data_IF_540971176275
#
_entry.id   IF_540971176275
#
_cell.length_a   1.000
_cell.length_b   1.000
_cell.length_c   1.000
_cell.angle_alpha   90.00
_cell.angle_beta   90.00
_cell.angle_gamma   90.00
#
_symmetry.space_group_name_H-M   'P 1'
#
loop_
_entity.id
_entity.type
_entity.pdbx_description
1 polymer ?
#
# COMPACT_ATOMS: atom_id res chain seq x y z
N UNK A 1 2.49 -57.76 9.27
CA UNK A 1 0.96 -58.95 8.00
C UNK A 1 0.06 -57.54 7.49
N UNK A 2 0.50 -57.50 6.37
CA UNK A 2 -0.62 -57.88 4.97
C UNK A 2 -2.10 -57.67 5.00
N UNK A 3 -3.05 -56.95 4.60
CA UNK A 3 -3.18 -57.18 3.18
C UNK A 3 -4.27 -55.55 3.57
N UNK A 4 -4.01 -54.97 2.18
CA UNK A 4 -5.20 -53.76 1.54
C UNK A 4 -5.70 -54.84 0.38
N UNK A 5 -6.73 -54.97 0.14
CA UNK A 5 -7.60 -54.80 -0.99
C UNK A 5 -9.14 -53.72 -0.77
N UNK A 6 -9.75 -53.23 -1.81
CA UNK A 6 -10.00 -53.47 -3.32
C UNK A 6 -9.87 -52.22 -4.25
N UNK A 7 -9.24 -52.46 -5.42
CA UNK A 7 -10.00 -51.43 -6.31
C UNK A 7 -11.24 -51.97 -6.32
N UNK A 8 -12.47 -50.75 -6.62
CA UNK A 8 -13.75 -51.16 -7.51
C UNK A 8 -13.78 -49.73 -8.08
N UNK A 9 -13.75 -49.54 -9.69
CA UNK A 9 -14.08 -48.82 -10.31
C UNK A 9 -15.41 -49.06 -10.54
N UNK A 10 -16.04 -48.12 -10.67
CA UNK A 10 -17.15 -48.00 -11.44
C UNK A 10 -18.71 -48.18 -10.89
N UNK A 11 -19.37 -47.39 -11.25
CA UNK A 11 -20.65 -46.14 -11.61
C UNK A 11 -20.81 -44.53 -11.88
N UNK A 12 -21.09 -44.42 -13.16
CA UNK A 12 -21.46 -42.68 -13.50
C UNK A 12 -23.24 -42.84 -12.99
N UNK A 13 -23.27 -42.31 -12.60
CA UNK A 13 -24.66 -40.96 -12.83
C UNK A 13 -24.43 -39.19 -11.50
N UNK A 14 -24.10 -38.24 -12.30
CA UNK A 14 -24.97 -37.32 -12.99
C UNK A 14 -25.90 -36.69 -11.69
N UNK A 15 -25.07 -35.69 -11.08
CA UNK A 15 -26.05 -34.52 -10.88
C UNK A 15 -24.88 -32.71 -10.47
N UNK A 16 -25.65 -32.24 -10.56
CA UNK A 16 -25.48 -30.86 -10.67
C UNK A 16 -25.93 -30.04 -9.39
N UNK A 17 -24.96 -29.42 -8.03
CA UNK A 17 -24.80 -28.44 -7.47
C UNK A 17 -23.61 -27.78 -6.88
N UNK A 18 -23.56 -26.68 -7.34
CA UNK A 18 -22.70 -25.47 -7.45
C UNK A 18 -22.80 -25.24 -5.32
N UNK A 19 -21.41 -25.71 -4.80
CA UNK A 19 -21.24 -25.18 -3.35
C UNK A 19 -20.30 -25.66 -2.86
N UNK A 20 -19.07 -25.06 -2.41
CA UNK A 20 -18.42 -25.52 -0.97
C UNK A 20 -16.99 -25.70 -1.10
N UNK A 21 -16.07 -24.56 -0.64
CA UNK A 21 -14.79 -25.07 0.39
C UNK A 21 -13.76 -25.67 -0.26
N UNK A 22 -12.29 -25.23 -0.31
CA UNK A 22 -11.29 -24.92 -0.07
C UNK A 22 -10.30 -26.12 -0.29
N UNK A 23 -9.47 -25.44 -1.41
CA UNK A 23 -7.79 -26.54 -1.34
C UNK A 23 -6.60 -25.45 -1.41
N UNK A 24 -6.44 -25.26 -0.15
CA UNK A 24 -5.11 -24.66 0.21
C UNK A 24 -3.72 -25.27 -1.11
N UNK A 25 -3.46 -24.32 -1.81
CA UNK A 25 -1.83 -24.42 -2.18
C UNK A 25 -1.36 -23.11 -2.03
N UNK A 26 -0.97 -22.91 -0.39
CA UNK A 26 -0.02 -21.29 0.21
C UNK A 26 1.48 -22.13 -1.19
N UNK A 27 0.66 -21.41 -2.19
CA UNK A 27 2.49 -20.58 -2.97
C UNK A 27 3.39 -20.03 -1.86
N UNK A 28 4.18 -20.49 -2.31
CA UNK A 28 5.63 -19.78 -1.69
C UNK A 28 6.04 -19.09 -2.00
N UNK A 29 5.16 -17.62 -2.36
CA UNK A 29 5.40 -16.22 -2.73
C UNK A 29 6.89 -15.70 -1.35
N UNK A 30 8.32 -15.84 -2.40
CA UNK A 30 9.29 -15.12 -2.07
C UNK A 30 9.07 -13.81 -1.34
N UNK A 31 9.75 -13.52 0.39
CA UNK A 31 9.93 -12.30 0.59
C UNK A 31 10.77 -11.01 0.00
N UNK A 32 10.93 -10.50 -0.98
CA UNK A 32 11.60 -9.86 -1.86
C UNK A 32 11.18 -8.35 -1.26
N UNK A 33 11.56 -8.49 -0.22
CA UNK A 33 11.18 -6.47 0.36
C UNK A 33 11.99 -5.63 -0.82
N UNK A 34 10.83 -4.67 -1.24
CA UNK A 34 11.48 -3.26 -2.07
C UNK A 34 12.61 -2.50 -0.97
N UNK A 35 14.05 -3.21 -1.63
CA UNK A 35 14.53 -2.20 -1.11
C UNK A 35 14.21 -0.72 -1.79
N UNK A 36 13.84 0.02 -0.76
CA UNK A 36 13.32 1.64 -1.26
C UNK A 36 14.83 2.45 -1.66
N UNK A 37 15.33 2.28 -2.93
CA UNK A 37 16.66 2.80 -3.26
C UNK A 37 16.71 4.35 -2.81
N UNK A 38 17.19 5.41 -2.00
CA UNK A 38 17.01 6.14 -1.69
C UNK A 38 17.68 7.01 -2.78
N UNK A 39 17.88 6.96 -4.26
CA UNK A 39 18.42 8.03 -4.59
C UNK A 39 18.19 9.92 -4.52
N UNK A 40 19.04 10.24 -4.29
CA UNK A 40 18.73 12.26 -4.08
C UNK A 40 18.44 12.71 -5.16
N UNK A 41 16.65 12.85 -4.97
CA UNK A 41 15.94 13.87 -5.74
C UNK A 41 15.56 14.97 -5.12
N UNK A 42 15.65 16.47 -5.79
CA UNK A 42 15.96 17.36 -4.69
C UNK A 42 15.23 17.21 -3.74
N UNK A 43 15.49 17.75 -2.60
CA UNK A 43 14.91 18.18 -1.15
C UNK A 43 12.97 18.82 -1.33
N UNK A 44 11.85 17.70 -0.86
CA UNK A 44 11.12 17.86 -0.86
C UNK A 44 11.08 19.35 0.37
N UNK A 45 9.88 20.06 -0.12
CA UNK A 45 9.86 21.37 1.00
C UNK A 45 9.86 21.15 1.98
N UNK A 46 10.58 22.28 2.96
CA UNK A 46 10.68 22.03 4.14
C UNK A 46 9.29 22.26 4.77
N UNK A 47 8.63 21.18 6.07
CA UNK A 47 7.14 21.51 6.43
C UNK A 47 7.38 21.79 8.12
N UNK A 48 7.03 22.50 8.44
CA UNK A 48 6.66 22.96 10.08
C UNK A 48 5.04 22.73 10.11
N UNK A 49 4.41 22.35 11.12
CA UNK A 49 3.53 22.33 11.92
C UNK A 49 3.36 21.26 13.50
N UNK A 50 2.81 22.08 14.36
CA UNK A 50 2.53 20.90 15.23
C UNK A 50 1.49 19.92 14.85
N UNK A 51 1.45 19.08 15.71
CA UNK A 51 0.76 17.71 15.47
C UNK A 51 -1.11 18.36 15.33
N UNK A 52 -1.88 18.55 14.30
CA UNK A 52 -2.88 19.15 13.69
C UNK A 52 -3.24 20.28 13.43
N UNK A 53 -2.04 21.48 13.54
CA UNK A 53 -2.37 22.74 13.03
C UNK A 53 -1.86 22.70 11.30
N UNK A 54 -2.72 23.49 10.48
CA UNK A 54 -2.26 23.63 9.33
C UNK A 54 -0.88 23.49 8.44
N UNK A 55 -0.21 22.54 8.05
CA UNK A 55 0.68 22.94 7.91
C UNK A 55 1.66 23.73 6.67
N UNK A 56 2.90 24.79 7.05
CA UNK A 56 3.56 25.50 6.41
C UNK A 56 3.89 24.75 5.57
N UNK A 57 4.01 24.68 3.72
CA UNK A 57 4.71 24.25 2.55
C UNK A 57 5.57 25.25 2.24
N UNK A 58 6.90 25.21 2.15
CA UNK A 58 7.56 26.72 1.13
C UNK A 58 7.56 25.74 0.23
N UNK A 59 7.61 27.48 -1.27
CA UNK A 59 7.97 26.75 -2.76
C UNK A 59 8.85 25.87 -2.82
N UNK A 60 8.74 24.52 -3.54
CA UNK A 60 9.89 23.51 -3.94
C UNK A 60 10.77 24.37 -4.85
N UNK A 61 12.16 23.84 -4.57
CA UNK A 61 13.31 24.15 -5.35
C UNK A 61 14.08 22.80 -5.99
N UNK A 62 14.65 23.54 -7.37
CA UNK A 62 15.14 22.47 -7.85
C UNK A 62 14.38 22.02 -9.28
N UNK A 63 14.39 21.13 -9.72
CA UNK A 63 13.17 20.42 -11.21
C UNK A 63 12.60 19.48 -10.34
N UNK A 64 11.05 19.81 -10.74
CA UNK A 64 10.19 18.83 -10.11
C UNK A 64 10.75 17.45 -10.24
N UNK A 65 10.28 16.71 -9.40
CA UNK A 65 10.90 15.20 -9.64
C UNK A 65 10.11 14.34 -10.44
N UNK A 66 10.46 13.19 -11.02
CA UNK A 66 10.03 12.25 -12.11
C UNK A 66 8.87 11.10 -11.77
N UNK A 67 9.27 11.06 -10.25
CA UNK A 67 8.71 9.91 -9.69
C UNK A 67 8.11 10.85 -8.12
N UNK A 68 7.16 10.06 -7.33
CA UNK A 68 6.28 10.32 -6.35
C UNK A 68 7.68 10.22 -5.10
N UNK A 69 7.84 11.34 -4.80
CA UNK A 69 8.88 11.03 -3.05
C UNK A 69 7.71 11.11 -1.88
N UNK A 70 8.32 10.29 -0.80
CA UNK A 70 7.72 10.34 0.08
C UNK A 70 8.37 10.76 1.55
N UNK A 71 8.29 11.31 2.69
CA UNK A 71 9.00 11.45 3.96
C UNK A 71 8.12 11.73 4.54
N UNK A 72 7.88 10.96 6.24
CA UNK A 72 7.96 11.19 7.17
C UNK A 72 8.67 12.14 7.93
N UNK A 73 7.87 13.36 8.43
CA UNK A 73 8.21 14.66 9.04
C UNK A 73 8.25 13.95 10.72
N UNK A 74 7.23 13.78 10.92
CA UNK A 74 7.08 13.23 12.43
C UNK A 74 5.93 11.92 12.01
N UNK A 75 7.05 10.57 12.69
CA UNK A 75 6.46 9.31 12.30
C UNK A 75 5.69 8.95 13.23
N UNK A 76 4.41 8.20 12.78
CA UNK A 76 2.95 7.97 13.54
C UNK A 76 3.56 6.79 14.74
N UNK A 77 2.78 6.41 15.57
CA UNK A 77 3.25 5.24 16.34
C UNK A 77 2.18 4.29 16.28
N UNK A 78 0.79 4.55 15.16
CA UNK A 78 -0.11 3.60 14.86
C UNK A 78 0.74 2.41 13.46
N UNK A 79 -0.18 1.51 13.15
CA UNK A 79 -0.19 0.35 12.38
C UNK A 79 -0.17 1.70 10.91
N UNK A 80 0.49 0.74 10.03
CA UNK A 80 0.61 1.21 8.92
C UNK A 80 -0.63 1.33 7.74
N UNK A 81 -1.16 1.91 7.22
CA UNK A 81 -2.11 1.73 6.20
C UNK A 81 -1.87 1.06 5.21
N UNK A 82 -3.12 0.11 5.06
CA UNK A 82 -3.42 -1.16 4.30
C UNK A 82 -4.18 -1.08 2.81
N UNK A 83 -4.25 -1.46 1.73
CA UNK A 83 -4.83 -1.46 0.49
C UNK A 83 -6.42 -1.49 1.29
N UNK A 84 -7.39 -0.78 0.52
CA UNK A 84 -8.75 -0.98 1.06
C UNK A 84 -9.33 -0.31 2.49
N UNK A 85 -8.24 0.34 3.39
CA UNK A 85 -8.42 1.28 4.57
C UNK A 85 -8.95 2.27 4.23
N UNK A 86 -10.26 2.90 5.31
CA UNK A 86 -10.53 4.46 5.38
C UNK A 86 -9.68 5.31 5.76
N UNK A 87 -9.19 6.22 5.65
CA UNK A 87 -8.56 7.02 6.14
C UNK A 87 -9.20 8.36 6.36
N UNK A 88 -8.74 8.86 7.54
CA UNK A 88 -9.27 10.30 7.90
C UNK A 88 -7.78 11.14 7.57
N UNK A 89 -8.03 12.03 6.65
CA UNK A 89 -6.95 12.66 6.29
C UNK A 89 -6.83 14.18 6.53
N UNK A 90 -6.02 14.92 7.08
CA UNK A 90 -6.12 16.41 6.38
C UNK A 90 -4.87 16.84 6.03
N UNK A 91 -4.82 17.51 4.50
CA UNK A 91 -3.77 17.99 3.77
C UNK A 91 -4.06 19.70 2.87
N UNK A 92 -2.43 19.21 2.85
CA UNK A 92 -2.66 21.29 1.68
C UNK A 92 -1.88 20.41 0.53
N UNK A 93 -2.30 20.80 -0.40
CA UNK A 93 -1.89 20.96 -1.95
C UNK A 93 -1.37 22.40 -2.20
N UNK A 94 -0.04 22.24 -2.47
CA UNK A 94 0.66 23.34 -3.70
C UNK A 94 1.21 22.75 -4.62
N UNK A 95 0.98 23.52 -5.69
CA UNK A 95 2.02 23.68 -6.74
C UNK A 95 3.04 23.91 -6.81
N UNK A 96 3.79 22.88 -7.54
CA UNK A 96 5.49 22.93 -7.27
C UNK A 96 5.98 24.10 -8.21
N UNK A 97 5.90 24.19 -9.43
CA UNK A 97 5.51 25.60 -10.19
C UNK A 97 5.49 26.89 -9.48
N UNK A 98 4.43 27.28 -9.17
CA UNK A 98 4.16 28.37 -8.27
C UNK A 98 4.16 28.65 -7.19
N UNK A 99 4.41 27.49 -5.90
CA UNK A 99 4.29 27.42 -4.46
C UNK A 99 3.29 28.01 -3.95
N UNK A 100 2.01 28.36 -4.85
CA UNK A 100 0.87 28.67 -4.71
C UNK A 100 -0.13 27.47 -4.08
N UNK A 101 -0.87 27.64 -2.90
CA UNK A 101 -2.02 26.46 -2.63
C UNK A 101 -2.75 26.42 -3.95
N UNK A 102 -3.25 25.31 -3.84
CA UNK A 102 -4.10 24.88 -4.64
C UNK A 102 -5.69 24.11 -4.14
N UNK A 103 -5.49 23.69 -3.20
CA UNK A 103 -6.33 22.57 -2.20
C UNK A 103 -5.92 22.47 -0.99
N UNK A 104 -7.02 22.53 0.03
CA UNK A 104 -6.95 22.30 1.96
C UNK A 104 -8.18 22.11 1.95
N UNK A 105 -8.06 20.73 2.66
CA UNK A 105 -9.00 20.27 4.30
C UNK A 105 -8.28 21.06 5.61
N UNK A 106 -8.15 21.57 5.59
CA UNK A 106 -7.98 22.45 7.04
C UNK A 106 -8.76 23.25 7.27
#
# INVERSE_FOLDING_TARGET
MRISPLVACGLAALSLAAAGCSEEETDKASEEKPSAEQQPAAAPPETSGEQRSKPKVAKPKGRPPKKLVVRDLIPGKGGAAASGDQLKVNYVGVSFATGKEFDSSF
#
